data_IF_381079444704
#
_entry.id   IF_381079444704
#
_cell.length_a   1.000
_cell.length_b   1.000
_cell.length_c   1.000
_cell.angle_alpha   90.00
_cell.angle_beta   90.00
_cell.angle_gamma   90.00
#
_symmetry.space_group_name_H-M   'P 1'
#
loop_
_entity.id
_entity.type
_entity.pdbx_description
1 polymer ?
#
# COMPACT_ATOMS: atom_id res chain seq x y z
N UNK A 1 17.71 -15.52 -35.44
CA UNK A 1 16.69 -16.04 -34.07
C UNK A 1 16.86 -15.77 -32.55
N UNK A 2 16.62 -15.23 -31.90
CA UNK A 2 16.50 -15.28 -30.43
C UNK A 2 15.39 -14.02 -30.07
N UNK A 3 14.86 -14.71 -28.98
CA UNK A 3 14.20 -14.52 -27.70
C UNK A 3 12.68 -13.48 -27.84
N UNK A 4 11.66 -13.73 -28.28
CA UNK A 4 10.45 -13.47 -28.05
C UNK A 4 10.05 -13.18 -26.42
N UNK A 5 10.73 -12.93 -25.95
CA UNK A 5 10.04 -12.63 -24.50
C UNK A 5 9.99 -11.28 -24.04
N UNK A 6 8.97 -10.49 -24.58
CA UNK A 6 8.71 -9.29 -23.92
C UNK A 6 9.22 -9.19 -22.24
N UNK A 7 9.95 -8.34 -21.89
CA UNK A 7 10.59 -8.63 -20.45
C UNK A 7 9.10 -8.47 -19.53
N UNK A 8 8.65 -9.66 -19.20
CA UNK A 8 7.16 -9.90 -17.95
C UNK A 8 8.10 -8.96 -16.77
N UNK A 9 7.85 -7.83 -16.72
CA UNK A 9 8.48 -7.13 -15.38
C UNK A 9 7.10 -6.81 -14.45
N UNK A 10 6.53 -8.85 -14.57
CA UNK A 10 5.86 -9.09 -12.88
C UNK A 10 6.73 -8.82 -11.96
N UNK A 11 6.55 -8.76 -10.72
CA UNK A 11 7.22 -8.68 -9.27
C UNK A 11 7.12 -10.81 -9.29
N UNK A 12 8.32 -10.77 -9.04
CA UNK A 12 8.65 -11.95 -8.78
C UNK A 12 8.43 -12.48 -7.26
N UNK A 13 8.63 -11.72 -6.48
CA UNK A 13 8.06 -11.41 -5.00
C UNK A 13 8.25 -10.38 -4.68
N UNK A 14 7.36 -10.22 -3.28
CA UNK A 14 7.27 -8.74 -2.63
C UNK A 14 7.46 -9.13 -1.15
N UNK A 15 7.89 -8.20 -0.36
CA UNK A 15 8.21 -8.11 0.66
C UNK A 15 7.23 -7.21 1.82
N UNK A 16 6.57 -7.72 3.10
CA UNK A 16 5.17 -6.91 3.63
C UNK A 16 5.98 -7.06 4.95
N UNK A 17 5.59 -5.74 5.73
CA UNK A 17 6.07 -5.59 7.10
C UNK A 17 5.03 -6.48 7.93
N UNK A 18 5.50 -7.50 8.96
CA UNK A 18 4.38 -8.50 9.69
C UNK A 18 4.07 -7.62 10.62
N UNK A 19 4.12 -6.85 11.33
CA UNK A 19 3.30 -5.86 12.08
C UNK A 19 1.84 -5.70 11.29
N UNK A 20 1.88 -5.19 9.91
CA UNK A 20 0.72 -4.87 9.26
C UNK A 20 -0.61 -5.39 9.45
N UNK A 21 -0.10 -6.85 9.70
CA UNK A 21 -1.42 -8.22 9.48
C UNK A 21 -2.18 -7.80 11.24
N UNK A 22 -2.01 -7.27 11.75
CA UNK A 22 -2.80 -6.33 12.76
C UNK A 22 -4.04 -5.14 12.24
N UNK A 23 -3.48 -4.75 11.38
CA UNK A 23 -4.51 -3.59 10.65
C UNK A 23 -5.09 -4.55 9.93
N UNK A 24 -4.93 -5.52 9.21
CA UNK A 24 -5.24 -5.85 8.16
C UNK A 24 -6.51 -7.18 8.54
N UNK A 25 -6.57 -7.28 10.22
CA UNK A 25 -7.54 -7.66 10.58
C UNK A 25 -8.72 -6.50 11.23
N UNK A 26 -8.44 -5.37 10.92
CA UNK A 26 -9.67 -4.31 10.84
C UNK A 26 -11.05 -4.98 10.30
N UNK A 27 -11.81 -4.69 11.54
CA UNK A 27 -13.24 -5.14 11.14
C UNK A 27 -14.13 -4.20 10.27
N UNK A 28 -13.83 -3.17 9.74
CA UNK A 28 -14.61 -2.32 9.24
C UNK A 28 -13.89 -2.92 7.50
N UNK A 29 -12.75 -3.79 7.18
CA UNK A 29 -12.32 -4.28 6.02
C UNK A 29 -13.24 -5.56 5.47
N UNK A 30 -13.87 -5.18 4.40
CA UNK A 30 -15.01 -6.50 3.95
C UNK A 30 -13.60 -7.52 3.11
N UNK A 31 -14.24 -8.60 2.42
CA UNK A 31 -13.63 -9.24 1.42
C UNK A 31 -13.34 -8.55 0.06
N UNK A 32 -13.95 -7.43 -0.38
CA UNK A 32 -13.86 -6.83 -1.41
C UNK A 32 -12.81 -5.98 -1.16
N UNK A 33 -12.67 -5.36 -0.08
CA UNK A 33 -11.64 -4.49 0.25
C UNK A 33 -10.62 -5.32 0.25
N UNK A 34 -10.42 -6.24 0.38
CA UNK A 34 -9.20 -7.35 0.41
C UNK A 34 -9.07 -8.00 -1.32
N UNK A 35 -10.04 -8.03 -1.95
CA UNK A 35 -9.50 -8.55 -3.20
C UNK A 35 -9.07 -7.32 -3.91
N UNK A 36 -9.32 -6.42 -3.62
CA UNK A 36 -8.82 -5.19 -4.23
C UNK A 36 -7.26 -4.78 -3.79
N UNK A 37 -7.02 -4.65 -2.79
CA UNK A 37 -5.50 -4.64 -2.16
C UNK A 37 -5.00 -5.34 -2.72
N UNK A 38 -5.16 -7.37 -3.12
CA UNK A 38 -4.09 -8.19 -3.31
C UNK A 38 -4.13 -7.46 -4.68
N UNK A 39 -5.50 -7.20 -5.47
CA UNK A 39 -5.38 -7.06 -7.19
C UNK A 39 -4.18 -6.29 -7.04
N UNK A 40 -4.38 -5.04 -6.11
CA UNK A 40 -3.29 -4.07 -6.70
C UNK A 40 -1.85 -4.50 -6.01
N UNK A 41 -1.58 -5.02 -5.48
CA UNK A 41 -0.47 -5.90 -5.23
C UNK A 41 0.23 -6.58 -6.29
N UNK A 42 -0.54 -7.32 -6.95
CA UNK A 42 -0.32 -8.26 -7.81
C UNK A 42 0.28 -7.83 -9.36
N UNK A 43 -0.84 -6.33 -9.57
CA UNK A 43 -0.12 -5.24 -10.81
C UNK A 43 0.69 -4.35 -9.96
N UNK A 44 1.88 -4.46 -9.01
CA UNK A 44 2.15 -3.53 -8.70
C UNK A 44 3.91 -3.94 -9.19
N UNK A 45 4.23 -2.52 -9.44
CA UNK A 45 5.24 -2.07 -9.88
C UNK A 45 6.89 -2.38 -8.88
N UNK A 46 7.81 -3.29 -9.72
CA UNK A 46 8.55 -3.19 -8.20
C UNK A 46 9.86 -1.89 -8.47
N UNK A 47 9.93 -0.71 -8.76
CA UNK A 47 10.58 0.18 -9.14
C UNK A 47 9.78 1.19 -7.73
N UNK A 48 8.59 1.31 -8.46
CA UNK A 48 7.78 2.46 -7.38
C UNK A 48 6.84 2.41 -6.71
N UNK A 49 6.86 0.45 -6.68
CA UNK A 49 5.71 0.48 -5.95
C UNK A 49 3.94 1.15 -6.01
N UNK A 50 3.87 1.49 -7.56
CA UNK A 50 2.56 1.86 -7.58
C UNK A 50 1.94 0.50 -8.77
N UNK A 51 0.72 0.54 -8.63
CA UNK A 51 -0.56 -0.10 -10.03
C UNK A 51 -1.03 0.78 -9.97
N UNK A 52 -0.59 0.71 -11.47
CA UNK A 52 -1.06 1.90 -12.86
C UNK A 52 -1.97 1.51 -13.67
N UNK A 53 -3.13 1.36 -12.80
CA UNK A 53 -4.59 0.69 -13.27
C UNK A 53 -5.80 1.06 -12.72
N UNK A 54 -6.65 1.89 -13.64
CA UNK A 54 -8.01 2.57 -13.25
C UNK A 54 -9.19 1.44 -12.60
N UNK A 55 -9.43 2.91 -12.00
CA UNK A 55 -10.84 1.85 -11.67
C UNK A 55 -11.96 1.21 -12.23
N UNK A 56 -12.27 1.38 -13.34
CA UNK A 56 -12.78 0.83 -14.61
C UNK A 56 -12.30 -0.61 -14.53
N UNK A 57 -11.03 -0.30 -15.03
CA UNK A 57 -10.18 -1.99 -15.01
C UNK A 57 -10.26 -3.03 -14.16
N UNK A 58 -10.11 -2.02 -12.80
CA UNK A 58 -10.29 -2.92 -11.71
C UNK A 58 -11.68 -3.68 -11.51
N UNK A 59 -12.75 -2.57 -11.44
CA UNK A 59 -13.73 -3.11 -12.03
C UNK A 59 -14.30 -4.13 -12.85
N UNK A 60 -13.86 -4.45 -14.09
CA UNK A 60 -13.62 -5.31 -14.71
C UNK A 60 -12.74 -6.46 -14.27
N UNK A 61 -11.76 -6.43 -14.12
CA UNK A 61 -10.67 -7.59 -13.94
C UNK A 61 -11.27 -8.21 -12.98
N UNK A 62 -12.15 -7.53 -11.48
CA UNK A 62 -13.02 -8.52 -10.56
C UNK A 62 -14.11 -8.56 -10.45
N UNK A 63 -14.79 -8.43 -11.64
CA UNK A 63 -16.20 -8.53 -11.88
C UNK A 63 -17.10 -7.78 -11.07
N UNK A 64 -16.69 -6.77 -10.44
CA UNK A 64 -17.16 -5.81 -9.24
C UNK A 64 -18.00 -4.59 -9.81
N UNK A 65 -18.88 -4.11 -9.23
CA UNK A 65 -19.88 -2.90 -9.59
C UNK A 65 -18.71 -1.39 -9.48
N UNK A 66 -18.49 -1.26 -10.32
CA UNK A 66 -17.93 0.31 -10.12
C UNK A 66 -18.39 1.20 -9.08
N UNK A 67 -19.14 1.15 -8.62
CA UNK A 67 -19.04 2.17 -7.13
C UNK A 67 -18.59 1.54 -6.01
N UNK A 68 -18.88 0.24 -5.98
CA UNK A 68 -18.53 -0.53 -5.01
C UNK A 68 -16.54 -0.66 -5.10
N UNK A 69 -16.04 -0.38 -6.23
CA UNK A 69 -15.20 -0.39 -6.31
C UNK A 69 -14.28 0.86 -5.67
N UNK A 70 -15.15 1.97 -6.14
CA UNK A 70 -15.02 3.22 -5.76
C UNK A 70 -14.85 3.58 -4.03
N UNK A 71 -15.93 2.76 -3.21
CA UNK A 71 -16.22 2.63 -2.30
C UNK A 71 -14.70 2.08 -1.33
N UNK A 72 -14.72 0.79 -1.83
CA UNK A 72 -13.32 0.24 -1.53
C UNK A 72 -11.89 0.64 -1.49
N UNK A 73 -11.62 1.90 -2.69
CA UNK A 73 -10.40 2.79 -2.87
C UNK A 73 -10.24 3.64 -2.25
N UNK A 74 -11.52 4.05 -1.67
CA UNK A 74 -11.60 5.45 -0.77
C UNK A 74 -11.38 4.69 0.80
N UNK A 75 -11.54 4.01 1.04
CA UNK A 75 -11.72 3.41 2.16
C UNK A 75 -10.18 2.64 2.45
N UNK A 76 -9.72 2.02 1.38
CA UNK A 76 -8.47 1.81 1.26
C UNK A 76 -7.29 2.75 1.46
N UNK A 77 -7.59 4.09 0.83
CA UNK A 77 -6.68 5.54 0.78
C UNK A 77 -7.08 5.89 2.24
N UNK A 78 -8.49 5.92 3.11
CA UNK A 78 -8.32 6.41 4.33
C UNK A 78 -7.48 5.73 5.32
N UNK A 79 -7.17 4.83 5.28
CA UNK A 79 -6.69 3.68 6.25
C UNK A 79 -5.19 3.63 5.66
N UNK A 80 -4.98 4.45 4.62
CA UNK A 80 -3.63 4.86 4.19
C UNK A 80 -2.78 3.53 4.24
N UNK A 81 -3.58 2.51 3.72
CA UNK A 81 -3.09 1.30 3.14
C UNK A 81 -2.20 1.29 1.63
N UNK A 82 -2.83 2.46 0.80
CA UNK A 82 -2.53 2.77 -0.74
C UNK A 82 -2.87 4.27 -0.91
N UNK A 83 -2.28 4.99 -1.37
CA UNK A 83 -2.22 6.15 -1.98
C UNK A 83 -2.97 6.79 -3.51
N UNK A 84 -3.60 7.45 -3.72
CA UNK A 84 -3.75 8.16 -4.63
C UNK A 84 -2.96 8.54 -5.71
N UNK A 85 -2.40 8.35 -6.95
CA UNK A 85 -1.41 8.07 -7.57
C UNK A 85 -1.92 8.80 -9.05
N UNK A 86 -1.27 9.64 -9.86
CA UNK A 86 -1.54 9.96 -11.39
C UNK A 86 -1.75 9.24 -12.02
N UNK A 87 -1.27 7.83 -11.86
CA UNK A 87 -1.36 6.64 -13.06
C UNK A 87 -2.44 5.57 -12.15
N UNK A 88 -2.59 5.74 -10.94
CA UNK A 88 -3.05 4.76 -10.56
C UNK A 88 -3.28 4.76 -8.70
N UNK A 89 -2.60 3.89 -8.17
CA UNK A 89 -3.05 3.69 -6.78
C UNK A 89 -0.96 3.11 -6.43
N UNK A 90 -0.57 3.70 -4.96
CA UNK A 90 0.84 3.64 -4.94
C UNK A 90 0.63 2.66 -3.34
N UNK A 91 1.02 1.50 -3.20
CA UNK A 91 0.80 0.37 -2.00
C UNK A 91 1.87 0.82 -1.13
N UNK A 92 1.26 1.34 -0.26
CA UNK A 92 1.99 1.97 0.75
C UNK A 92 3.36 1.03 1.39
N UNK A 93 4.37 1.93 1.19
CA UNK A 93 6.25 1.00 1.58
C UNK A 93 6.51 0.98 2.51
N UNK A 94 5.95 2.07 3.90
CA UNK A 94 5.83 1.72 5.48
C UNK A 94 5.52 -0.18 5.17
N UNK A 95 4.56 -0.30 4.61
CA UNK A 95 3.51 -1.75 4.66
C UNK A 95 4.21 -3.06 3.95
N UNK A 96 5.02 -2.63 2.47
CA UNK A 96 4.45 -3.63 1.80
C UNK A 96 5.70 -2.84 0.42
N UNK A 97 6.46 -4.11 -0.25
CA UNK A 97 7.60 -3.77 -1.23
C UNK A 97 7.41 -4.78 -2.25
N UNK A 98 7.92 -4.28 -3.34
CA UNK A 98 7.83 -5.18 -4.71
C UNK A 98 9.27 -5.20 -4.96
N UNK A 99 9.85 -6.82 -5.04
CA UNK A 99 11.13 -6.74 -5.50
C UNK A 99 12.06 -5.85 -5.34
N UNK A 100 13.16 -5.22 -5.72
CA UNK A 100 14.15 -4.44 -5.23
C UNK A 100 14.02 -3.24 -4.44
N UNK A 101 12.38 -3.36 -4.08
CA UNK A 101 11.91 -1.99 -3.36
C UNK A 101 12.47 -1.62 -1.63
N UNK A 102 13.26 -2.45 -1.67
CA UNK A 102 13.73 -2.26 -0.25
C UNK A 102 14.70 -1.92 -0.59
N UNK A 103 15.53 -1.73 -1.36
CA UNK A 103 16.96 -1.26 -2.00
C UNK A 103 16.77 0.60 -1.65
N UNK A 104 15.65 0.45 -2.03
CA UNK A 104 15.33 2.10 -2.46
C UNK A 104 14.12 2.86 -1.95
N UNK A 105 13.85 1.89 -0.73
CA UNK A 105 12.82 1.98 0.55
C UNK A 105 12.34 3.90 0.79
N UNK A 106 13.34 4.43 0.96
CA UNK A 106 13.39 5.84 1.65
C UNK A 106 12.40 6.83 1.01
N UNK A 107 13.52 6.65 -0.78
CA UNK A 107 13.20 6.87 -1.46
C UNK A 107 11.30 6.98 -1.98
N UNK A 108 10.67 5.93 -1.59
CA UNK A 108 9.43 5.24 -2.16
C UNK A 108 8.62 5.47 -1.06
N UNK A 109 8.85 5.56 0.17
CA UNK A 109 8.56 6.12 1.41
C UNK A 109 8.27 7.70 1.35
N UNK A 110 8.93 8.59 1.14
CA UNK A 110 8.85 9.99 1.09
C UNK A 110 8.19 10.54 -0.20
N UNK A 111 8.00 9.51 -1.34
CA UNK A 111 7.20 9.74 -2.61
C UNK A 111 5.71 9.04 -2.07
N UNK A 112 5.74 8.18 -1.31
CA UNK A 112 3.95 7.82 -1.01
C UNK A 112 3.63 9.14 -0.24
N UNK A 113 4.44 9.62 0.69
CA UNK A 113 3.87 10.61 1.82
C UNK A 113 3.74 12.01 0.80
N UNK A 114 4.21 12.25 0.52
CA UNK A 114 4.17 13.34 -0.71
C UNK A 114 2.34 13.08 -1.56
N UNK A 115 1.60 12.09 -1.58
CA UNK A 115 0.90 11.61 -2.26
C UNK A 115 -0.07 11.96 -1.24
N UNK A 116 -0.13 11.78 0.17
CA UNK A 116 -1.08 12.01 0.97
C UNK A 116 -1.35 13.67 1.37
N UNK A 117 -2.54 13.51 1.96
CA UNK A 117 -2.99 15.21 2.27
C UNK A 117 -3.00 15.10 3.39
N UNK A 118 -3.10 14.41 4.68
CA UNK A 118 -2.86 14.06 6.12
C UNK A 118 -1.74 13.57 5.93
N UNK A 119 -1.21 13.86 7.39
CA UNK A 119 0.60 13.02 7.82
C UNK A 119 0.26 11.62 7.67
N UNK A 120 1.53 10.89 7.31
CA UNK A 120 1.18 9.22 7.34
C UNK A 120 1.05 8.76 8.41
N UNK A 121 -0.16 7.81 8.43
CA UNK A 121 -0.39 6.88 9.71
C UNK A 121 0.80 5.90 10.11
N UNK A 122 1.56 5.30 9.36
CA UNK A 122 2.16 4.59 9.11
C UNK A 122 3.60 4.83 8.43
N UNK A 123 4.42 4.51 10.37
CA UNK A 123 5.75 4.59 9.98
C UNK A 123 6.70 3.08 10.70
N UNK A 124 7.86 2.84 9.51
CA UNK A 124 8.25 1.28 9.78
C UNK A 124 10.07 2.41 10.45
N UNK A 125 10.00 1.64 11.68
CA UNK A 125 11.19 1.79 12.39
C UNK A 125 12.08 0.67 12.13
N UNK A 126 13.01 0.56 11.26
CA UNK A 126 13.94 0.09 10.80
C UNK A 126 15.10 -0.91 11.55
N UNK A 127 15.47 0.44 12.92
CA UNK A 127 16.03 0.06 13.95
C UNK A 127 15.59 -1.07 15.04
N UNK A 128 14.34 -0.66 15.25
CA UNK A 128 13.04 -0.90 16.49
C UNK A 128 12.64 -2.51 15.52
N UNK A 129 12.47 -2.23 14.22
CA UNK A 129 11.85 -3.14 13.42
C UNK A 129 10.43 -3.32 13.93
N UNK A 130 9.66 -2.03 13.88
CA UNK A 130 8.29 -2.14 14.77
C UNK A 130 7.83 -0.93 13.66
N UNK A 131 6.53 -1.48 13.51
CA UNK A 131 5.57 -0.93 12.61
C UNK A 131 4.74 0.69 13.39
N UNK A 132 5.53 1.77 13.69
CA UNK A 132 4.64 2.68 13.99
C UNK A 132 3.56 3.06 13.81
N UNK A 133 2.51 3.86 14.50
CA UNK A 133 0.80 3.80 14.14
C UNK A 133 0.79 5.75 14.43
N UNK A 134 1.08 6.41 13.67
CA UNK A 134 0.88 7.87 14.08
C UNK A 134 -0.70 8.19 14.14
N UNK A 135 -2.08 8.18 15.08
CA UNK A 135 -2.56 8.55 14.93
C UNK A 135 -3.09 9.95 14.95
N UNK A 136 -4.18 10.67 14.42
CA UNK A 136 -4.49 11.94 15.04
C UNK A 136 -5.15 12.19 16.03
N UNK A 137 -5.44 11.07 16.87
CA UNK A 137 -6.20 10.88 18.02
C UNK A 137 -4.94 10.93 19.27
N UNK A 138 -3.42 10.30 19.19
CA UNK A 138 -2.93 10.82 19.84
C UNK A 138 -2.96 12.14 20.47
N UNK A 139 -3.69 12.65 21.67
CA UNK A 139 -3.72 12.92 22.51
C UNK A 139 -2.44 13.57 22.86
N UNK A 140 -2.13 14.78 22.86
CA UNK A 140 -0.98 15.59 23.43
C UNK A 140 -1.31 15.24 25.20
N UNK A 141 -0.15 13.94 25.44
CA UNK A 141 -0.12 13.50 26.90
C UNK A 141 -0.63 12.21 27.31
N UNK A 142 -0.04 11.33 26.32
CA UNK A 142 1.36 10.41 27.07
C UNK A 142 2.28 9.70 26.80
N UNK A 143 2.94 9.99 26.11
CA UNK A 143 4.03 9.18 26.00
C UNK A 143 5.03 9.51 27.36
N UNK A 144 4.97 8.17 28.16
CA UNK A 144 5.87 7.35 29.05
C UNK A 144 7.17 6.69 28.56
N UNK A 145 8.25 7.15 28.13
CA UNK A 145 9.45 6.54 28.44
C UNK A 145 9.06 5.16 29.09
N UNK A 146 9.69 4.35 29.08
CA UNK A 146 10.07 2.89 29.62
C UNK A 146 11.30 3.19 30.65
N UNK A 147 11.38 4.48 31.67
CA UNK A 147 12.62 4.39 32.75
C UNK A 147 11.98 4.63 33.86
#
# INVERSE_FOLDING_TARGET
>A
MASRYGRVRNAYWGAFILDWFKHLQDHELSAADYRILFYLGEKMMTDDNTARVRQKTIAQDLAMDKGNVSKCLKKLCAKQFIAKAPDGYMVNPHLFYAGNGYANRYNLRDSFERLLIESPRFFLNEDLRILEVLDDNDDLGKWKPPF
#
